data_IF_576319929747
#
_entry.id   IF_576319929747
#
_cell.length_a   1.000
_cell.length_b   1.000
_cell.length_c   1.000
_cell.angle_alpha   90.00
_cell.angle_beta   90.00
_cell.angle_gamma   90.00
#
_symmetry.space_group_name_H-M   'P 1'
#
loop_
_entity.id
_entity.type
_entity.pdbx_description
1 polymer ?
#
# COMPACT_ATOMS: atom_id res chain seq x y z
N UNK A 1 -11.53 13.78 28.94
CA UNK A 1 -12.55 12.58 29.32
C UNK A 1 -12.75 11.93 28.05
N UNK A 2 -12.64 10.19 28.40
CA UNK A 2 -13.03 9.81 27.39
C UNK A 2 -14.24 9.31 25.90
N UNK A 3 -13.68 10.14 24.84
CA UNK A 3 -15.08 10.44 24.05
C UNK A 3 -15.72 8.65 23.83
N UNK A 4 -17.13 9.00 24.13
CA UNK A 4 -18.02 8.12 24.86
C UNK A 4 -18.35 7.45 23.39
N UNK A 5 -18.14 7.91 21.97
CA UNK A 5 -18.19 7.35 20.62
C UNK A 5 -17.64 6.67 20.57
N UNK A 6 -16.44 6.94 20.50
CA UNK A 6 -14.57 6.57 20.01
C UNK A 6 -15.01 5.10 20.92
N UNK A 7 -15.45 5.24 22.40
CA UNK A 7 -15.19 4.25 23.02
C UNK A 7 -16.30 3.12 22.67
N UNK A 8 -17.08 3.77 22.50
CA UNK A 8 -18.33 2.69 22.03
C UNK A 8 -18.05 1.98 20.63
N UNK A 9 -17.66 2.28 19.82
CA UNK A 9 -17.52 2.16 18.50
C UNK A 9 -16.52 0.94 19.22
N UNK A 10 -15.24 1.21 19.60
CA UNK A 10 -14.24 0.18 19.39
C UNK A 10 -14.92 -1.10 20.50
N UNK A 11 -15.64 -1.07 21.62
CA UNK A 11 -16.62 -2.35 21.84
C UNK A 11 -16.98 -3.33 21.14
N UNK A 12 -17.99 -2.45 19.91
CA UNK A 12 -18.22 -3.04 19.00
C UNK A 12 -17.72 -3.76 18.55
N UNK A 13 -16.81 -3.31 17.81
CA UNK A 13 -15.32 -4.00 16.85
C UNK A 13 -15.28 -4.63 17.72
N UNK A 14 -14.65 -4.93 18.61
CA UNK A 14 -13.49 -5.98 19.72
C UNK A 14 -14.59 -7.05 19.96
N UNK A 15 -15.95 -7.00 19.95
CA UNK A 15 -17.17 -7.89 20.75
C UNK A 15 -17.52 -8.78 19.18
N UNK A 16 -18.17 -8.08 17.69
CA UNK A 16 -18.38 -8.28 17.00
C UNK A 16 -17.67 -8.22 15.81
N UNK A 17 -16.99 -8.66 15.52
CA UNK A 17 -16.21 -8.98 13.99
C UNK A 17 -16.66 -8.50 12.52
N UNK A 18 -18.11 -8.93 12.40
CA UNK A 18 -19.09 -8.72 11.45
C UNK A 18 -19.70 -6.89 11.36
N UNK A 19 -19.16 -6.51 12.49
CA UNK A 19 -19.64 -4.82 13.16
C UNK A 19 -19.05 -3.72 11.90
N UNK A 20 -19.71 -2.94 11.14
CA UNK A 20 -19.19 -2.39 10.13
C UNK A 20 -19.47 -0.68 10.44
N UNK A 21 -18.35 0.16 10.73
CA UNK A 21 -18.76 1.46 11.52
C UNK A 21 -20.04 2.18 10.09
N UNK A 22 -20.26 2.54 10.88
CA UNK A 22 -21.51 3.61 9.74
C UNK A 22 -20.53 4.65 9.26
N UNK A 23 -22.19 5.59 7.84
CA UNK A 23 -21.48 6.63 7.64
C UNK A 23 -21.38 7.57 8.41
N UNK A 24 -22.24 8.21 9.24
CA UNK A 24 -22.52 9.11 10.35
C UNK A 24 -21.10 9.33 11.48
N UNK A 25 -21.10 7.82 12.18
CA UNK A 25 -19.75 7.30 13.14
C UNK A 25 -18.73 7.85 12.58
N UNK A 26 -18.76 7.17 11.24
CA UNK A 26 -17.10 7.84 10.57
C UNK A 26 -17.31 8.84 10.10
N UNK A 27 -17.88 9.96 9.63
CA UNK A 27 -17.77 11.56 9.04
C UNK A 27 -17.36 11.84 10.59
N UNK A 28 -18.03 11.61 11.64
CA UNK A 28 -17.86 12.02 13.31
C UNK A 28 -16.92 11.73 13.34
N UNK A 29 -15.81 10.64 13.17
CA UNK A 29 -14.78 10.30 13.68
C UNK A 29 -13.59 10.67 13.23
N UNK A 30 -13.97 11.39 11.58
CA UNK A 30 -13.16 12.13 10.54
C UNK A 30 -12.96 13.57 11.14
N UNK A 31 -14.05 14.32 11.70
CA UNK A 31 -13.65 15.36 12.23
C UNK A 31 -13.54 15.53 13.52
N UNK A 32 -13.06 14.82 14.40
CA UNK A 32 -12.23 14.88 15.66
C UNK A 32 -11.21 15.66 15.67
N UNK A 33 -11.08 16.80 16.95
CA UNK A 33 -9.85 17.16 17.20
C UNK A 33 -9.28 17.12 18.27
N UNK A 34 -8.29 17.56 18.46
CA UNK A 34 -7.44 18.33 20.33
C UNK A 34 -7.46 16.86 20.88
N UNK A 35 -7.80 16.59 22.20
CA UNK A 35 -7.45 15.30 22.70
C UNK A 35 -8.29 13.97 22.44
N UNK A 36 -9.60 14.45 21.77
CA UNK A 36 -10.37 13.53 20.98
C UNK A 36 -9.23 12.14 19.70
N UNK A 37 -8.17 13.18 19.55
CA UNK A 37 -7.28 12.17 18.41
C UNK A 37 -6.63 11.43 19.10
N UNK A 38 -6.32 11.80 20.55
CA UNK A 38 -5.33 10.87 21.29
C UNK A 38 -6.46 9.19 22.14
N UNK A 39 -7.80 9.68 21.97
CA UNK A 39 -8.67 9.10 22.23
C UNK A 39 -8.96 7.97 21.02
N UNK A 40 -9.25 8.22 20.26
CA UNK A 40 -9.36 7.45 18.42
C UNK A 40 -8.12 6.74 18.40
N UNK A 41 -6.37 7.46 19.02
CA UNK A 41 -5.45 6.09 18.67
C UNK A 41 -5.24 5.88 19.20
N UNK A 42 -5.33 5.79 20.85
CA UNK A 42 -5.72 4.47 22.35
C UNK A 42 -6.23 3.54 21.92
N UNK A 43 -7.72 3.62 20.92
CA UNK A 43 -9.12 3.10 20.73
C UNK A 43 -8.43 1.69 19.58
N UNK A 44 -7.77 2.96 18.53
CA UNK A 44 -7.62 2.11 17.29
C UNK A 44 -6.66 0.98 17.37
N UNK A 45 -5.21 1.54 18.40
CA UNK A 45 -4.44 0.86 18.86
C UNK A 45 -4.84 -0.32 19.71
N UNK A 46 -5.77 -0.33 20.27
CA UNK A 46 -6.32 -1.79 20.67
C UNK A 46 -7.17 -2.55 20.25
N UNK A 47 -7.61 -2.14 19.00
CA UNK A 47 -8.34 -2.89 18.10
C UNK A 47 -7.36 -3.54 17.15
N UNK A 48 -6.33 -2.88 16.85
CA UNK A 48 -4.83 -3.57 15.84
C UNK A 48 -3.90 -4.11 17.13
N UNK A 49 -4.01 -4.48 18.58
CA UNK A 49 -3.28 -5.66 18.99
C UNK A 49 -4.42 -6.62 19.47
N UNK A 50 -5.66 -6.34 19.23
CA UNK A 50 -6.51 -7.49 19.17
C UNK A 50 -6.67 -8.42 18.16
N UNK A 51 -6.25 -8.20 16.77
CA UNK A 51 -6.84 -8.86 15.78
C UNK A 51 -5.30 -9.15 14.92
N UNK A 52 -4.28 -8.32 14.96
CA UNK A 52 -2.68 -8.27 14.40
C UNK A 52 -2.13 -8.52 14.92
N UNK A 53 -1.04 -9.14 14.78
CA UNK A 53 0.32 -9.56 15.36
C UNK A 53 1.19 -8.19 16.10
N UNK A 54 1.89 -8.45 16.51
CA UNK A 54 2.65 -7.33 16.99
C UNK A 54 4.53 -7.22 15.83
N UNK A 55 4.37 -8.37 15.07
CA UNK A 55 5.53 -8.15 13.94
C UNK A 55 5.25 -6.87 13.03
N UNK A 56 5.98 -6.41 12.83
CA UNK A 56 6.05 -5.99 11.53
C UNK A 56 6.58 -6.46 10.39
N UNK A 57 6.00 -5.66 9.20
CA UNK A 57 6.48 -6.71 8.29
C UNK A 57 7.23 -5.51 7.26
N UNK A 58 8.20 -5.38 6.23
CA UNK A 58 9.11 -4.56 5.55
C UNK A 58 8.33 -4.84 4.16
N UNK A 59 8.06 -3.45 3.32
CA UNK A 59 7.70 -3.91 2.22
C UNK A 59 9.36 -2.98 1.10
N UNK A 60 9.26 -3.32 0.51
CA UNK A 60 10.40 -2.26 -0.57
C UNK A 60 9.32 -2.50 -1.99
N UNK A 61 9.75 -1.09 -2.61
CA UNK A 61 8.83 -0.89 -4.11
C UNK A 61 10.24 -0.19 -4.77
N UNK A 62 10.07 -1.25 -5.94
CA UNK A 62 10.65 -1.04 -7.47
C UNK A 62 9.58 -0.05 -7.78
N UNK A 63 9.64 0.87 -8.97
CA UNK A 63 9.42 2.25 -9.76
C UNK A 63 9.36 1.28 -11.05
N UNK A 64 8.86 -0.12 -10.97
CA UNK A 64 8.76 -0.84 -12.51
C UNK A 64 8.58 -0.27 -13.56
N UNK A 65 7.51 1.04 -14.02
CA UNK A 65 7.90 1.76 -14.98
C UNK A 65 7.62 3.33 -14.75
N UNK A 66 7.92 4.05 -15.34
CA UNK A 66 7.97 5.26 -15.02
C UNK A 66 7.68 6.46 -15.48
N UNK A 67 6.44 7.44 -15.77
CA UNK A 67 6.18 8.14 -16.07
C UNK A 67 5.35 8.27 -17.81
N UNK A 68 4.92 9.02 -18.49
CA UNK A 68 4.20 9.15 -19.73
C UNK A 68 2.29 8.38 -19.11
N UNK A 69 2.10 8.46 -18.01
CA UNK A 69 0.71 8.11 -17.40
C UNK A 69 -0.20 8.78 -18.52
N UNK A 70 -1.01 8.21 -19.56
CA UNK A 70 -2.17 9.22 -19.55
C UNK A 70 -3.59 9.86 -19.33
N UNK A 71 -3.30 9.84 -17.89
CA UNK A 71 -4.21 9.63 -17.16
C UNK A 71 -4.15 11.26 -16.78
N UNK A 72 -4.92 12.22 -16.39
CA UNK A 72 -4.87 13.51 -15.93
C UNK A 72 -5.05 13.95 -14.33
N UNK A 73 -4.43 12.62 -13.51
CA UNK A 73 -4.78 13.03 -12.11
C UNK A 73 -4.00 14.25 -11.49
N UNK A 74 -4.66 15.40 -11.69
CA UNK A 74 -4.11 16.43 -10.77
C UNK A 74 -2.79 16.25 -9.72
N UNK A 75 -2.76 15.46 -9.10
CA UNK A 75 -1.91 15.72 -7.85
C UNK A 75 -0.53 14.32 -8.44
N UNK A 76 -1.15 13.41 -9.45
CA UNK A 76 0.50 12.36 -9.73
C UNK A 76 1.37 13.70 -10.75
N UNK A 77 2.73 13.23 -10.31
CA UNK A 77 3.69 13.73 -10.80
C UNK A 77 4.21 12.89 -12.18
N UNK A 78 3.52 11.55 -12.76
CA UNK A 78 4.06 10.64 -13.33
C UNK A 78 2.76 11.13 -14.91
N UNK A 79 1.63 11.55 -14.55
CA UNK A 79 1.16 12.50 -15.22
C UNK A 79 1.99 13.08 -17.01
N UNK A 80 1.67 12.55 -18.10
CA UNK A 80 1.60 13.42 -19.23
C UNK A 80 1.37 14.52 -19.08
N UNK A 81 0.37 14.69 -18.79
CA UNK A 81 -0.39 16.42 -18.68
C UNK A 81 0.18 17.02 -18.12
N UNK A 82 1.52 16.78 -17.06
CA UNK A 82 2.48 17.72 -16.28
C UNK A 82 4.01 17.72 -16.42
N UNK A 83 4.40 19.00 -16.56
CA UNK A 83 6.04 19.00 -16.32
C UNK A 83 6.22 18.73 -15.48
N UNK A 84 6.70 17.55 -14.96
CA UNK A 84 7.33 17.21 -13.08
C UNK A 84 8.90 16.88 -13.43
N UNK A 85 9.85 17.14 -12.86
CA UNK A 85 11.35 16.65 -13.16
C UNK A 85 11.39 15.24 -12.67
N UNK A 86 11.26 13.98 -13.36
CA UNK A 86 11.13 13.01 -13.13
C UNK A 86 11.59 12.11 -14.03
N UNK A 87 12.26 11.02 -13.64
CA UNK A 87 13.04 10.26 -14.63
C UNK A 87 11.81 9.40 -15.27
N UNK A 88 11.93 9.45 -16.81
CA UNK A 88 10.76 7.97 -17.54
C UNK A 88 11.81 7.08 -17.74
N UNK A 89 10.67 5.82 -17.70
CA UNK A 89 11.58 4.78 -18.82
C UNK A 89 10.09 3.79 -18.91
N UNK A 90 10.63 2.90 -19.48
CA UNK A 90 9.18 1.99 -19.86
C UNK A 90 9.29 0.56 -19.10
N UNK A 91 8.52 -0.07 -18.61
CA UNK A 91 8.47 -1.16 -18.18
C UNK A 91 10.45 -1.96 -18.07
N UNK A 92 10.45 -1.90 -16.65
CA UNK A 92 11.76 -2.52 -16.83
C UNK A 92 12.08 -4.08 -17.28
N UNK A 93 13.27 -4.36 -17.26
CA UNK A 93 13.51 -5.56 -17.69
C UNK A 93 13.28 -6.72 -16.30
N UNK A 94 12.72 -7.60 -16.91
CA UNK A 94 12.71 -8.74 -15.31
C UNK A 94 13.64 -8.90 -15.14
N UNK A 95 14.91 -9.50 -14.99
CA UNK A 95 16.26 -9.34 -14.95
C UNK A 95 16.29 -8.45 -13.84
N UNK A 96 16.26 -7.39 -14.25
CA UNK A 96 16.63 -5.51 -13.43
C UNK A 96 15.75 -5.56 -11.61
N UNK A 97 14.34 -6.49 -12.47
CA UNK A 97 13.28 -6.33 -11.36
C UNK A 97 13.70 -7.98 -10.26
N UNK A 98 14.08 -8.71 -10.95
CA UNK A 98 14.39 -9.85 -10.45
C UNK A 98 16.04 -9.64 -9.39
N UNK A 99 16.78 -9.12 -9.97
CA UNK A 99 17.92 -8.49 -8.86
C UNK A 99 17.93 -7.67 -8.07
N UNK A 100 16.91 -6.62 -8.26
CA UNK A 100 16.61 -6.08 -7.04
C UNK A 100 15.70 -6.03 -5.84
N UNK A 101 15.20 -7.80 -6.63
CA UNK A 101 14.22 -8.16 -5.13
C UNK A 101 15.27 -8.93 -4.31
N UNK A 102 16.67 -9.46 -5.33
CA UNK A 102 17.18 -10.47 -4.42
C UNK A 102 18.32 -9.68 -3.78
N UNK A 103 18.17 -7.85 -3.93
CA UNK A 103 18.82 -7.37 -2.36
C UNK A 103 18.46 -6.96 -1.84
N UNK A 104 16.89 -6.49 -1.79
CA UNK A 104 16.46 -6.34 -1.06
C UNK A 104 15.93 -6.93 -0.19
N UNK A 105 15.73 -8.53 -0.52
CA UNK A 105 15.74 -9.84 0.67
C UNK A 105 16.53 -9.52 1.46
N UNK A 106 18.29 -9.56 1.05
CA UNK A 106 19.35 -8.90 1.80
C UNK A 106 19.10 -8.37 3.21
N UNK A 107 18.51 -7.09 2.40
CA UNK A 107 18.36 -5.92 3.56
C UNK A 107 17.08 -6.12 5.00
N UNK A 108 16.47 -7.54 4.77
CA UNK A 108 15.46 -8.06 5.85
C UNK A 108 13.85 -7.45 4.92
N UNK A 109 13.69 -7.65 3.98
CA UNK A 109 12.37 -6.65 3.66
C UNK A 109 11.92 -8.69 3.68
N UNK A 110 10.98 -8.46 4.16
CA UNK A 110 9.55 -9.10 3.61
C UNK A 110 8.81 -9.54 2.69
N UNK A 111 8.59 -8.42 1.97
CA UNK A 111 7.66 -7.81 0.87
C UNK A 111 8.34 -7.31 -0.36
N UNK A 112 7.50 -7.55 -1.40
CA UNK A 112 8.70 -6.63 -2.93
C UNK A 112 7.52 -6.23 -3.41
N UNK A 113 7.29 -5.00 -3.94
CA UNK A 113 6.32 -4.37 -4.95
C UNK A 113 6.66 -3.88 -6.35
N UNK A 114 6.09 -4.06 -6.92
CA UNK A 114 6.22 -3.80 -8.73
C UNK A 114 5.25 -2.31 -8.62
N UNK A 115 6.01 -1.27 -8.94
CA UNK A 115 4.39 -0.04 -8.76
C UNK A 115 4.83 0.03 -10.43
N UNK A 116 3.80 0.74 -11.20
CA UNK A 116 4.21 1.12 -12.90
C UNK A 116 3.55 2.31 -12.63
N UNK A 117 3.53 3.29 -13.28
CA UNK A 117 2.76 4.10 -14.22
C UNK A 117 1.62 3.66 -15.08
N UNK A 118 0.74 4.73 -15.49
CA UNK A 118 -0.45 4.43 -16.80
C UNK A 118 -1.59 3.77 -15.13
N UNK A 119 -3.03 3.99 -16.28
CA UNK A 119 -4.13 2.83 -16.16
C UNK A 119 -4.13 1.67 -16.30
N UNK A 120 -3.38 1.20 -16.90
CA UNK A 120 -3.18 -0.20 -16.77
C UNK A 120 -2.02 -0.23 -17.64
N UNK A 121 -1.49 -2.41 -17.51
CA UNK A 121 -0.40 -2.25 -18.70
C UNK A 121 -0.92 -3.13 -19.98
N UNK A 122 -0.08 -2.92 -20.77
CA UNK A 122 -0.51 -4.54 -21.68
C UNK A 122 0.06 -5.57 -21.52
N UNK A 123 -0.07 -6.18 -22.43
CA UNK A 123 -0.59 -7.68 -22.12
C UNK A 123 0.84 -8.27 -22.03
N UNK A 124 1.80 -7.74 -22.79
CA UNK A 124 3.22 -7.81 -22.70
C UNK A 124 3.92 -7.42 -21.39
N UNK A 125 3.34 -6.34 -21.12
CA UNK A 125 4.25 -6.56 -19.61
C UNK A 125 3.61 -6.63 -18.43
N UNK A 126 2.08 -7.41 -18.60
CA UNK A 126 1.86 -8.24 -18.09
C UNK A 126 2.53 -9.47 -17.71
N UNK A 127 2.64 -10.30 -19.22
CA UNK A 127 3.40 -11.00 -19.31
C UNK A 127 5.03 -11.05 -18.51
N UNK A 128 5.75 -10.13 -18.81
CA UNK A 128 6.49 -9.28 -18.10
C UNK A 128 6.89 -9.81 -16.36
N UNK A 129 5.61 -8.81 -16.06
CA UNK A 129 5.19 -8.90 -14.69
C UNK A 129 4.81 -10.07 -14.06
N UNK A 130 4.38 -10.64 -15.00
CA UNK A 130 3.95 -12.49 -14.30
C UNK A 130 5.15 -13.47 -14.06
N UNK A 131 6.28 -13.02 -15.61
CA UNK A 131 7.44 -14.02 -15.51
C UNK A 131 8.49 -13.26 -14.36
N UNK A 132 8.60 -12.32 -14.01
CA UNK A 132 9.10 -11.39 -12.74
C UNK A 132 8.28 -12.03 -11.47
N UNK A 133 7.55 -12.12 -11.38
CA UNK A 133 6.73 -12.21 -10.29
C UNK A 133 6.86 -13.83 -9.93
N UNK A 134 7.22 -14.40 -10.44
CA UNK A 134 7.39 -16.20 -10.58
C UNK A 134 8.69 -16.65 -10.56
N UNK A 135 9.79 -15.89 -10.72
CA UNK A 135 10.98 -15.82 -10.66
C UNK A 135 11.58 -15.00 -9.23
N UNK A 136 11.14 -14.41 -8.84
CA UNK A 136 10.91 -13.82 -8.00
C UNK A 136 11.00 -14.46 -6.21
N UNK A 137 9.64 -15.18 -6.72
CA UNK A 137 9.34 -15.97 -5.49
C UNK A 137 9.86 -17.28 -5.67
N UNK A 138 10.67 -17.95 -6.64
CA UNK A 138 11.63 -19.16 -6.96
C UNK A 138 12.68 -19.02 -6.20
N UNK A 139 13.39 -17.73 -6.45
CA UNK A 139 14.54 -17.19 -5.55
C UNK A 139 14.52 -16.81 -4.70
N UNK A 140 13.67 -16.46 -4.37
CA UNK A 140 13.65 -15.50 -2.71
C UNK A 140 12.46 -16.06 -1.63
N UNK A 141 12.93 -15.50 -0.67
CA UNK A 141 10.96 -15.76 0.71
C UNK A 141 10.45 -14.86 0.52
N UNK A 142 10.34 -13.58 -0.15
CA UNK A 142 9.81 -12.50 -0.36
C UNK A 142 8.00 -12.55 -0.55
N UNK A 143 7.29 -12.29 -0.20
CA UNK A 143 5.96 -12.25 -0.59
C UNK A 143 6.09 -10.78 -1.82
N UNK A 144 5.20 -11.20 -2.80
CA UNK A 144 5.59 -10.30 -4.33
C UNK A 144 3.77 -9.38 -4.27
N UNK A 145 3.98 -8.28 -4.32
CA UNK A 145 2.42 -7.46 -4.91
C UNK A 145 2.90 -6.32 -5.92
N UNK A 146 1.89 -5.79 -6.11
CA UNK A 146 2.15 -4.57 -7.33
C UNK A 146 1.02 -3.85 -7.10
N UNK A 147 1.31 -2.74 -7.91
CA UNK A 147 -0.01 -1.73 -8.09
C UNK A 147 0.71 -1.04 -9.32
N UNK A 148 -0.58 -1.94 -10.46
CA UNK A 148 -0.30 -1.96 -11.78
C UNK A 148 -1.03 -1.23 -12.95
N UNK A 149 -1.32 -0.07 -12.17
CA UNK A 149 -2.45 0.78 -13.11
C UNK A 149 -3.65 1.43 -11.82
#
# INVERSE_FOLDING_TARGET
>A
MLSKTIFSITEKILTDTTYTVSEDDAITLAGLEGDDIIDLLACANRITSKFLPKEIFTCTIINAKSGHCSQDCAFCAQSAHYQTDIKTYPLLAKETMVADALEMEKTGATYFSMVTSGERLTDAEIETICSATTEIKAKTGLSVCGSLG
#
